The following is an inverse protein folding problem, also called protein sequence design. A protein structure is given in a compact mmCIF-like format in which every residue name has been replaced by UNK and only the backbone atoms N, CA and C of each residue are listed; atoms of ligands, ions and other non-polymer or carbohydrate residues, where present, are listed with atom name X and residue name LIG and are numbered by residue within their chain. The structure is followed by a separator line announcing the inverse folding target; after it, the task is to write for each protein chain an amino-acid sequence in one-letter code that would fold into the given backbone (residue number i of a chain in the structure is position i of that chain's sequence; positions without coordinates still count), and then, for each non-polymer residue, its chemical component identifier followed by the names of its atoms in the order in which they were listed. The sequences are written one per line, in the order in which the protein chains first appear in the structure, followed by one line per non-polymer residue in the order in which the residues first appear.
data_IF_664487239354
#
_entry.id   IF_664487239354
#
_cell.length_a   1.000
_cell.length_b   1.000
_cell.length_c   1.000
_cell.angle_alpha   90.00
_cell.angle_beta   90.00
_cell.angle_gamma   90.00
#
_symmetry.space_group_name_H-M   'P 1'
#
loop_
_entity.id
_entity.type
_entity.pdbx_description
1 polymer ?
#
# COMPACT_ATOMS: atom_id res chain seq x y z
N UNK A 1 -8.87 -3.20 -1.05
CA UNK A 1 -8.50 -3.76 -1.76
C UNK A 1 -8.25 -2.55 -3.34
N UNK A 2 -7.13 -2.06 -3.61
CA UNK A 2 -6.54 -1.02 -4.12
C UNK A 2 -7.01 -1.23 -5.30
N UNK A 3 -8.36 -0.29 -6.19
CA UNK A 3 -9.03 -0.83 -7.71
C UNK A 3 -8.32 -0.81 -8.61
N UNK A 4 -6.99 0.08 -8.78
CA UNK A 4 -6.33 0.18 -9.60
C UNK A 4 -5.55 -1.27 -10.13
N UNK A 5 -4.54 -1.60 -9.13
CA UNK A 5 -4.23 -3.17 -8.83
C UNK A 5 -4.95 -3.72 -9.40
N UNK A 6 -6.09 -4.24 -8.88
CA UNK A 6 -7.66 -4.95 -9.59
C UNK A 6 -7.30 -5.08 -11.09
N UNK A 7 -7.36 -4.11 -11.12
CA UNK A 7 -7.30 -4.01 -13.05
C UNK A 7 -6.34 -4.56 -13.60
N UNK A 8 -5.05 -3.88 -12.98
CA UNK A 8 -3.71 -4.36 -13.58
C UNK A 8 -3.64 -5.74 -13.72
N UNK A 9 -4.41 -7.12 -12.44
CA UNK A 9 -4.17 -8.18 -12.41
C UNK A 9 -5.39 -9.05 -13.06
N UNK A 10 -6.30 -8.27 -13.72
CA UNK A 10 -7.67 -8.50 -14.49
C UNK A 10 -6.93 -8.75 -15.83
N UNK A 11 -6.66 -6.86 -16.33
CA UNK A 11 -5.66 -7.30 -17.48
C UNK A 11 -4.59 -8.18 -17.78
N UNK A 12 -3.93 -8.66 -16.89
CA UNK A 12 -2.86 -9.84 -17.25
C UNK A 12 -3.56 -10.81 -17.31
N UNK A 13 -4.37 -11.75 -16.11
CA UNK A 13 -5.10 -12.57 -16.80
C UNK A 13 -6.02 -12.56 -17.85
N UNK A 14 -6.61 -11.90 -18.40
CA UNK A 14 -7.53 -11.57 -19.02
C UNK A 14 -6.60 -11.61 -20.90
N UNK A 15 -4.93 -10.90 -20.64
CA UNK A 15 -4.16 -11.45 -21.65
C UNK A 15 -3.58 -12.83 -21.81
N UNK A 16 -3.41 -13.45 -20.97
CA UNK A 16 -2.67 -15.00 -20.30
C UNK A 16 -3.79 -15.87 -20.74
N UNK A 17 -5.23 -15.33 -21.03
CA UNK A 17 -6.51 -16.27 -21.39
C UNK A 17 -6.63 -16.04 -22.55
N UNK A 18 -5.76 -15.15 -23.50
CA UNK A 18 -6.23 -15.17 -24.92
C UNK A 18 -7.30 -14.29 -25.09
N UNK A 19 -8.16 -13.38 -23.97
CA UNK A 19 -9.00 -12.87 -24.45
C UNK A 19 -8.62 -11.38 -25.52
N UNK A 20 -7.65 -11.04 -24.78
CA UNK A 20 -7.43 -9.93 -25.85
C UNK A 20 -5.99 -10.61 -27.02
N UNK A 21 -6.05 -10.35 -27.87
CA UNK A 21 -4.38 -10.30 -28.87
C UNK A 21 -3.42 -9.35 -28.92
N UNK A 22 -3.34 -8.78 -27.96
CA UNK A 22 -2.54 -7.94 -27.75
C UNK A 22 -2.25 -7.09 -26.37
N UNK A 23 -0.98 -6.61 -25.71
CA UNK A 23 -0.83 -6.24 -24.68
C UNK A 23 -1.66 -4.49 -24.58
N UNK A 24 -2.39 -3.82 -25.67
CA UNK A 24 -2.41 -2.61 -26.15
C UNK A 24 -4.04 -2.50 -26.26
N UNK A 25 -4.58 -3.87 -26.24
CA UNK A 25 -5.80 -4.43 -26.09
C UNK A 25 -6.61 -4.23 -25.23
N UNK A 26 -5.51 -4.89 -24.11
CA UNK A 26 -6.06 -5.52 -22.91
C UNK A 26 -5.80 -4.08 -21.84
N UNK A 27 -5.08 -3.17 -22.12
CA UNK A 27 -4.61 -2.07 -21.70
C UNK A 27 -5.90 -1.10 -21.47
N UNK A 28 -6.44 -0.83 -23.15
CA UNK A 28 -7.62 0.12 -22.97
C UNK A 28 -8.49 -0.39 -22.49
N UNK A 29 -9.23 -1.67 -22.40
CA UNK A 29 -10.49 -2.39 -22.24
C UNK A 29 -10.09 -1.77 -20.56
N UNK A 30 -9.11 -2.55 -19.75
CA UNK A 30 -8.93 -1.82 -18.18
C UNK A 30 -8.16 -0.69 -18.01
N UNK A 31 -8.46 0.38 -18.56
CA UNK A 31 -7.82 1.46 -18.50
C UNK A 31 -6.37 1.64 -17.77
N UNK A 32 -5.40 0.75 -17.87
CA UNK A 32 -4.40 0.62 -17.72
C UNK A 32 -3.10 1.35 -18.30
N UNK A 33 -2.14 2.02 -18.37
CA UNK A 33 -1.42 2.61 -18.71
C UNK A 33 -0.15 1.32 -18.93
N UNK A 34 0.20 1.41 -20.34
CA UNK A 34 1.01 0.06 -20.77
C UNK A 34 2.08 -0.15 -20.36
N UNK A 35 2.91 0.85 -19.87
CA UNK A 35 4.08 0.90 -19.30
C UNK A 35 3.91 0.15 -17.36
N UNK A 36 2.88 0.29 -17.08
CA UNK A 36 2.63 -0.17 -15.62
C UNK A 36 2.06 -1.72 -16.31
N UNK A 37 1.82 -2.15 -17.02
CA UNK A 37 1.24 -3.38 -17.47
C UNK A 37 2.53 -4.36 -17.92
N UNK A 38 3.58 -3.29 -18.64
CA UNK A 38 5.04 -4.45 -18.99
C UNK A 38 5.36 -3.95 -18.01
N UNK A 39 5.31 -3.21 -17.08
CA UNK A 39 6.22 -3.64 -15.79
C UNK A 39 5.84 -4.58 -14.80
N UNK A 40 4.32 -4.94 -14.67
CA UNK A 40 4.11 -5.98 -13.68
C UNK A 40 4.32 -7.49 -14.64
N UNK A 41 4.20 -7.55 -15.83
CA UNK A 41 4.53 -8.45 -16.65
C UNK A 41 6.13 -9.26 -16.09
N UNK A 42 6.88 -8.16 -16.41
CA UNK A 42 8.42 -8.27 -15.65
C UNK A 42 8.65 -8.49 -14.64
N UNK A 43 7.47 -9.02 -13.59
CA UNK A 43 7.32 -8.92 -12.14
C UNK A 43 7.86 -8.05 -10.83
N UNK A 44 7.44 -6.78 -11.91
CA UNK A 44 7.80 -5.14 -10.53
C UNK A 44 6.40 -5.64 -9.63
N UNK A 45 7.06 -5.55 -7.95
CA UNK A 45 5.79 -5.74 -7.05
C UNK A 45 4.80 -4.15 -7.41
N UNK A 46 3.79 -4.43 -6.68
CA UNK A 46 2.94 -3.07 -6.52
C UNK A 46 3.68 -2.13 -5.97
N UNK A 47 3.32 -0.85 -5.94
CA UNK A 47 4.29 0.08 -4.84
C UNK A 47 3.91 -0.19 -3.54
N UNK A 48 2.55 -0.51 -3.01
CA UNK A 48 2.47 -0.28 -1.83
C UNK A 48 2.91 -1.84 -1.49
N UNK A 49 3.81 -2.83 -1.88
CA UNK A 49 4.72 -4.02 -1.32
C UNK A 49 6.22 -3.33 -1.48
N UNK A 50 6.45 -3.01 -2.98
CA UNK A 50 7.83 -2.44 -3.09
C UNK A 50 8.34 -1.35 -1.91
N UNK A 51 7.56 -0.65 -1.01
CA UNK A 51 8.22 0.08 -0.21
C UNK A 51 8.04 -0.67 1.61
N UNK A 52 7.20 -1.84 1.64
CA UNK A 52 7.29 -2.51 2.77
C UNK A 52 8.24 -2.74 3.52
N UNK A 53 9.29 -2.95 2.80
CA UNK A 53 10.81 -3.15 3.28
C UNK A 53 11.78 -2.01 3.55
N UNK A 54 11.00 -0.61 3.02
CA UNK A 54 11.46 0.65 3.73
C UNK A 54 10.56 1.30 4.91
N UNK A 55 9.69 0.54 5.20
CA UNK A 55 8.90 1.12 6.42
C UNK A 55 9.65 0.52 7.46
N UNK A 56 9.19 1.42 8.51
CA UNK A 56 9.78 1.25 9.55
C UNK A 56 9.30 0.56 10.69
N UNK A 57 7.38 0.73 10.48
CA UNK A 57 6.88 -0.35 10.91
C UNK A 57 6.48 -1.56 10.46
N UNK A 58 5.40 -2.50 10.78
CA UNK A 58 5.57 -3.80 9.98
C UNK A 58 4.10 -3.23 9.36
N UNK A 59 3.36 -4.31 8.69
CA UNK A 59 2.25 -3.81 8.04
C UNK A 59 0.91 -4.15 9.49
N UNK A 60 1.48 -5.15 10.35
CA UNK A 60 0.36 -5.68 11.17
C UNK A 60 0.09 -4.06 12.22
N UNK A 61 1.44 -3.59 12.47
CA UNK A 61 1.96 -2.76 13.55
C UNK A 61 1.16 -1.48 12.73
N UNK A 62 1.25 -0.94 11.41
CA UNK A 62 0.43 0.01 11.00
C UNK A 62 -1.37 -0.38 10.97
N UNK A 63 -1.64 -0.89 10.42
CA UNK A 63 -3.05 -1.88 11.16
C UNK A 63 -3.44 -1.83 12.47
N UNK A 64 -2.46 -2.16 13.50
CA UNK A 64 -2.96 -1.81 14.73
C UNK A 64 -3.15 -0.40 15.17
N UNK A 65 -2.30 0.73 14.43
CA UNK A 65 -2.20 2.08 14.29
C UNK A 65 -3.53 2.62 14.33
N UNK A 66 -3.72 2.13 12.86
CA UNK A 66 -5.09 2.73 12.34
C UNK A 66 -6.33 2.06 12.94
N UNK A 67 -6.43 0.85 13.97
CA UNK A 67 -7.40 0.48 14.33
C UNK A 67 -7.71 1.16 15.79
N UNK A 68 -6.14 1.80 16.22
CA UNK A 68 -6.05 2.47 17.32
C UNK A 68 -6.98 3.65 17.06
N UNK A 69 -6.37 4.60 16.03
CA UNK A 69 -7.43 5.75 15.24
C UNK A 69 -8.25 5.75 15.23
N UNK A 70 -9.39 4.48 14.84
CA UNK A 70 -10.45 4.94 14.33
C UNK A 70 -11.21 4.41 15.87
N UNK A 71 -10.82 3.84 16.90
CA UNK A 71 -11.40 3.58 18.00
C UNK A 71 -11.53 4.63 18.92
N UNK A 72 -10.41 5.79 18.86
CA UNK A 72 -10.32 6.81 19.62
C UNK A 72 -11.17 8.16 19.01
N UNK A 73 -11.62 7.92 17.15
CA UNK A 73 -12.20 8.80 16.91
C UNK A 73 -13.67 8.59 16.76
N UNK A 74 -13.86 7.37 17.09
CA UNK A 74 -15.42 6.91 17.97
C UNK A 74 -15.51 7.53 19.23
N UNK A 75 -14.33 7.73 19.93
CA UNK A 75 -14.91 8.25 21.36
C UNK A 75 -14.88 9.99 21.42
N UNK A 76 -15.08 10.44 20.17
CA UNK A 76 -15.11 11.82 20.36
C UNK A 76 -13.59 12.85 20.92
N UNK A 77 -12.34 12.29 20.58
CA UNK A 77 -11.44 12.58 20.89
C UNK A 77 -11.01 13.30 19.44
N UNK A 78 -10.72 14.06 19.29
CA UNK A 78 -9.96 14.40 17.92
C UNK A 78 -8.53 14.00 18.43
N UNK A 79 -7.79 12.99 18.00
CA UNK A 79 -6.32 12.76 17.75
C UNK A 79 -5.66 14.09 17.39
N UNK A 80 -5.03 14.65 18.13
CA UNK A 80 -3.89 15.26 17.15
C UNK A 80 -2.70 14.51 16.50
N UNK A 81 -2.22 14.70 15.51
CA UNK A 81 -1.04 14.02 15.02
C UNK A 81 0.10 13.88 15.79
N UNK A 82 0.24 14.61 16.66
CA UNK A 82 1.46 14.46 17.83
C UNK A 82 1.35 13.04 18.16
N UNK A 83 0.37 12.94 18.66
CA UNK A 83 -0.12 11.56 19.71
C UNK A 83 -0.14 10.27 18.64
N UNK A 84 -0.55 10.42 17.66
CA UNK A 84 -0.42 9.58 16.71
C UNK A 84 0.69 9.10 16.69
N UNK A 85 1.87 9.85 16.25
CA UNK A 85 3.30 10.10 15.88
C UNK A 85 3.84 9.86 17.29
N UNK A 86 3.36 9.74 18.84
CA UNK A 86 4.43 9.80 19.83
C UNK A 86 3.73 7.69 19.89
N UNK A 87 2.69 7.07 19.56
CA UNK A 87 2.36 5.49 19.48
C UNK A 87 2.86 5.12 17.89
N UNK A 88 3.43 5.52 17.02
CA UNK A 88 4.32 5.00 16.24
C UNK A 88 5.41 5.18 16.75
N UNK A 89 6.47 5.80 17.77
CA UNK A 89 7.18 6.08 18.00
C UNK A 89 7.35 4.78 19.41
N UNK A 90 6.33 5.03 20.22
CA UNK A 90 6.61 3.95 21.14
C UNK A 90 6.23 2.36 20.47
N UNK A 91 5.95 2.04 19.65
CA UNK A 91 5.70 1.11 18.66
C UNK A 91 7.48 0.48 18.16
N UNK A 92 7.56 1.60 17.76
CA UNK A 92 9.34 1.64 17.47
C UNK A 92 10.34 1.36 18.10
N UNK A 93 10.26 1.81 19.58
CA UNK A 93 10.79 1.53 20.72
C UNK A 93 10.80 -0.33 20.99
N UNK A 94 9.39 -0.29 21.16
CA UNK A 94 9.65 -2.03 21.37
C UNK A 94 9.86 -2.89 20.33
N UNK A 95 9.96 -2.72 19.06
CA UNK A 95 10.63 -3.30 18.35
C UNK A 95 12.19 -2.93 18.25
N UNK A 96 12.98 -2.25 19.51
CA UNK A 96 14.29 -2.05 19.29
C UNK A 96 14.67 -1.05 18.39
N UNK A 97 13.78 -0.18 17.70
CA UNK A 97 14.28 0.87 16.58
C UNK A 97 14.38 2.30 17.49
N UNK A 98 14.99 2.62 17.92
CA UNK A 98 14.97 4.08 18.62
C UNK A 98 15.95 5.03 17.85
N UNK A 99 15.84 5.22 16.49
CA UNK A 99 16.19 5.93 15.15
C UNK A 99 14.89 7.28 15.51
N UNK A 100 15.21 8.36 15.56
CA UNK A 100 14.06 9.31 15.48
C UNK A 100 13.47 9.12 14.53
N UNK A 101 12.01 9.35 14.28
CA UNK A 101 11.20 9.47 13.11
C UNK A 101 11.43 10.72 12.91
N UNK A 102 11.93 10.97 11.39
CA UNK A 102 12.20 12.39 11.18
C UNK A 102 11.82 13.57 11.32
N UNK A 103 12.42 14.83 11.59
CA UNK A 103 12.02 16.24 12.16
C UNK A 103 11.16 16.89 10.93
N UNK A 104 10.11 16.81 10.74
CA UNK A 104 9.07 18.00 10.12
C UNK A 104 9.62 19.43 10.98
#
# INVERSE_FOLDING_TARGET
MDNHEAAIQNAIRDLNAGVFTSQRAACQAWGVPRSTLQGRLAGRAPNAIAHHQQQRLTPEQEEFLVQWILDEDLRAQPLAHSRVREMAIQILYMNGDYEPLSYN
#
